data_IF_166370879214
#
_entry.id   IF_166370879214
#
_cell.length_a   1.000
_cell.length_b   1.000
_cell.length_c   1.000
_cell.angle_alpha   90.00
_cell.angle_beta   90.00
_cell.angle_gamma   90.00
#
_symmetry.space_group_name_H-M   'P 1'
#
loop_
_entity.id
_entity.type
_entity.pdbx_description
1 polymer ?
#
# COMPACT_ATOMS: atom_id res chain seq x y z
N UNK A 1 17.85 24.11 3.99
CA UNK A 1 16.45 25.37 4.65
C UNK A 1 15.10 24.92 3.77
N UNK A 2 14.86 24.12 4.84
CA UNK A 2 13.38 23.56 4.56
C UNK A 2 12.41 24.29 4.23
N UNK A 3 11.36 24.38 3.83
CA UNK A 3 9.20 24.12 4.12
C UNK A 3 9.25 25.54 3.54
N UNK A 4 8.65 25.46 2.29
CA UNK A 4 7.74 26.02 1.82
C UNK A 4 6.53 24.90 1.27
N UNK A 5 6.29 23.74 2.06
CA UNK A 5 5.51 22.55 1.04
C UNK A 5 4.07 23.62 1.72
N UNK A 6 3.73 24.65 1.22
CA UNK A 6 2.01 25.02 1.55
C UNK A 6 1.35 24.24 1.17
N UNK A 7 0.84 23.78 1.53
CA UNK A 7 -0.32 22.50 1.39
C UNK A 7 -1.34 22.91 0.18
N UNK A 8 -0.72 22.45 -0.79
CA UNK A 8 -1.73 21.67 -1.63
C UNK A 8 -2.63 21.01 -1.52
N UNK A 9 -3.69 20.92 -0.57
CA UNK A 9 -4.76 19.71 -0.22
C UNK A 9 -5.19 19.32 -1.94
N UNK A 10 -4.15 18.10 -2.28
CA UNK A 10 -4.27 17.74 -3.64
C UNK A 10 -6.31 16.79 -3.77
N UNK A 11 -7.25 17.98 -4.11
CA UNK A 11 -8.32 16.97 -4.25
C UNK A 11 -7.98 16.88 -6.39
N UNK A 12 -7.54 15.83 -6.38
CA UNK A 12 -7.49 15.62 -8.73
C UNK A 12 -6.36 16.83 -9.27
N UNK A 13 -5.57 16.85 -8.96
CA UNK A 13 -4.19 17.28 -9.42
C UNK A 13 -4.33 18.46 -10.37
N UNK A 14 -5.45 19.63 -9.90
CA UNK A 14 -4.99 20.65 -10.13
C UNK A 14 -4.85 21.82 -8.74
N UNK A 15 -3.39 22.33 -9.08
CA UNK A 15 -3.15 23.46 -7.44
C UNK A 15 -4.46 24.12 -7.19
N UNK A 16 -5.16 24.49 -6.22
CA UNK A 16 -6.27 25.12 -6.12
C UNK A 16 -5.59 26.76 -6.06
N UNK A 17 -5.00 27.73 -6.76
CA UNK A 17 -5.57 28.78 -6.19
C UNK A 17 -5.96 29.22 -5.51
N UNK A 18 -6.45 29.61 -4.19
CA UNK A 18 -7.15 30.56 -3.66
C UNK A 18 -7.27 31.93 -4.03
N UNK A 19 -6.07 32.52 -4.56
CA UNK A 19 -6.41 34.00 -5.62
C UNK A 19 -5.15 33.93 -6.99
N UNK A 20 -5.72 34.11 -7.95
CA UNK A 20 -5.15 34.28 -9.43
C UNK A 20 -3.41 34.98 -9.04
N UNK A 21 -2.47 34.02 -9.93
CA UNK A 21 -1.36 33.90 -9.37
C UNK A 21 -0.90 35.34 -10.93
N UNK A 22 0.09 36.42 -10.38
CA UNK A 22 0.64 37.60 -11.28
C UNK A 22 0.79 36.73 -12.49
N UNK A 23 1.28 35.37 -12.99
CA UNK A 23 1.75 34.95 -14.19
C UNK A 23 0.82 34.79 -14.93
N UNK A 24 -0.87 34.72 -14.76
CA UNK A 24 -1.95 34.77 -15.43
C UNK A 24 -2.63 36.24 -15.58
N UNK A 25 -3.09 36.68 -17.21
CA UNK A 25 -3.53 37.81 -17.23
C UNK A 25 -5.09 37.61 -16.52
N UNK A 26 -5.70 38.72 -16.35
CA UNK A 26 -7.09 39.60 -15.91
C UNK A 26 -7.64 38.58 -16.46
N UNK A 27 -9.30 38.63 -16.14
CA UNK A 27 -10.37 38.27 -17.07
C UNK A 27 -10.42 39.33 -17.94
N UNK A 28 -11.13 38.79 -19.37
CA UNK A 28 -11.55 39.54 -20.31
C UNK A 28 -12.46 40.30 -19.95
N UNK A 29 -13.29 40.29 -19.17
CA UNK A 29 -14.43 41.12 -18.28
C UNK A 29 -13.98 42.48 -17.58
N UNK A 30 -12.62 42.44 -17.07
CA UNK A 30 -12.15 42.99 -15.59
C UNK A 30 -10.76 44.11 -16.77
N UNK A 31 -10.59 43.76 -17.85
CA UNK A 31 -9.49 44.72 -18.64
C UNK A 31 -9.71 45.62 -18.77
N UNK A 32 -10.69 46.15 -18.73
CA UNK A 32 -11.13 48.20 -19.28
C UNK A 32 -12.28 48.06 -17.87
N UNK A 33 -12.59 47.79 -17.01
CA UNK A 33 -13.10 48.03 -15.90
C UNK A 33 -12.39 48.68 -14.68
N UNK A 34 -13.14 49.78 -14.84
CA UNK A 34 -12.57 50.99 -14.01
C UNK A 34 -13.24 50.95 -12.80
N UNK A 35 -12.67 50.79 -11.45
CA UNK A 35 -13.37 51.31 -10.20
C UNK A 35 -14.02 52.56 -10.14
N UNK A 36 -15.01 52.68 -10.28
CA UNK A 36 -16.05 53.91 -9.95
C UNK A 36 -15.94 54.44 -8.30
N UNK A 37 -16.01 55.84 -8.08
CA UNK A 37 -15.84 55.90 -6.70
C UNK A 37 -17.30 56.53 -6.34
N UNK A 38 -17.74 55.76 -4.79
CA UNK A 38 -19.10 55.89 -4.63
C UNK A 38 -18.79 57.33 -4.31
N UNK A 39 -20.46 57.50 -4.34
CA UNK A 39 -20.76 58.59 -3.73
C UNK A 39 -21.15 59.07 -1.99
N UNK A 40 -20.25 59.95 -2.06
CA UNK A 40 -19.84 59.92 -0.14
C UNK A 40 -20.69 61.25 0.12
N UNK A 41 -21.22 61.50 0.95
CA UNK A 41 -21.95 62.05 1.81
C UNK A 41 -20.71 63.08 2.61
N UNK A 42 -20.81 64.52 2.36
CA UNK A 42 -20.38 65.48 2.76
C UNK A 42 -19.93 65.94 4.15
N UNK A 43 -21.38 65.62 5.03
CA UNK A 43 -21.08 65.57 5.92
C UNK A 43 -20.07 64.47 7.08
N UNK A 44 -21.08 63.04 6.42
CA UNK A 44 -20.29 62.53 7.18
C UNK A 44 -18.47 61.73 6.63
N UNK A 45 -18.42 62.42 5.98
CA UNK A 45 -16.99 62.36 5.15
C UNK A 45 -15.92 63.03 5.57
N UNK A 46 -16.29 64.28 6.42
CA UNK A 46 -15.77 65.48 7.25
C UNK A 46 -15.01 64.67 8.73
N UNK A 47 -16.77 64.48 9.30
CA UNK A 47 -17.06 63.57 10.73
C UNK A 47 -15.97 62.70 10.32
N UNK A 48 -15.80 61.26 9.65
CA UNK A 48 -15.10 60.74 9.75
C UNK A 48 -13.40 61.17 9.49
N UNK A 49 -12.82 62.14 8.25
CA UNK A 49 -11.96 62.22 8.48
C UNK A 49 -11.38 63.12 9.74
N UNK A 50 -12.64 63.60 10.73
CA UNK A 50 -11.84 64.04 12.36
C UNK A 50 -11.70 62.75 13.27
N UNK A 51 -12.54 62.08 13.20
CA UNK A 51 -12.71 61.33 13.97
C UNK A 51 -11.69 59.60 13.71
N UNK A 52 -11.12 59.73 12.61
CA UNK A 52 -10.18 58.72 12.02
C UNK A 52 -8.76 58.62 12.56
N UNK A 53 -8.47 60.19 12.92
CA UNK A 53 -6.76 60.18 13.36
C UNK A 53 -7.24 59.99 14.66
N UNK A 54 -8.04 60.53 15.26
CA UNK A 54 -8.02 60.69 16.65
C UNK A 54 -8.34 59.12 17.25
N UNK A 55 -9.04 58.37 16.65
CA UNK A 55 -9.11 57.14 16.96
C UNK A 55 -8.10 56.21 16.69
N UNK A 56 -6.80 56.38 15.78
CA UNK A 56 -5.54 55.88 15.35
C UNK A 56 -4.60 56.26 16.20
N UNK A 57 -4.78 57.59 16.71
CA UNK A 57 -4.47 58.06 17.60
C UNK A 57 -3.60 57.64 19.10
N UNK A 58 -5.89 57.13 19.33
CA UNK A 58 -6.10 56.38 20.83
C UNK A 58 -5.03 54.92 20.88
N UNK A 59 -5.41 54.59 19.36
CA UNK A 59 -4.83 53.16 19.39
C UNK A 59 -3.12 52.64 19.33
N UNK A 60 -2.80 54.05 19.02
CA UNK A 60 -1.13 53.78 18.90
C UNK A 60 -0.71 54.04 20.13
N UNK A 61 -1.48 54.87 20.93
CA UNK A 61 -0.90 54.89 22.60
C UNK A 61 -0.99 53.64 23.21
N UNK A 62 -2.54 52.82 23.07
CA UNK A 62 -2.29 51.85 23.34
C UNK A 62 -1.34 50.75 23.32
N UNK A 63 -0.87 50.40 21.60
CA UNK A 63 0.32 50.07 21.55
C UNK A 63 1.62 49.57 22.16
N UNK A 64 1.74 51.24 21.83
CA UNK A 64 2.62 51.49 22.48
C UNK A 64 3.24 51.26 24.17
N UNK A 65 2.04 51.06 24.71
CA UNK A 65 1.77 50.63 26.13
C UNK A 65 2.13 49.41 26.43
N UNK A 66 1.05 48.43 25.60
CA UNK A 66 1.49 47.63 26.05
C UNK A 66 2.78 46.82 25.07
N UNK A 67 3.31 47.30 23.90
CA UNK A 67 5.11 47.20 23.92
C UNK A 67 6.10 47.72 25.10
N UNK A 68 5.50 48.59 25.53
CA UNK A 68 6.42 48.84 27.13
C UNK A 68 6.45 47.97 27.94
N UNK A 69 5.09 47.32 28.32
CA UNK A 69 4.90 46.28 29.19
C UNK A 69 5.57 44.81 28.72
N UNK A 70 5.59 44.35 27.70
CA UNK A 70 5.95 43.29 27.35
C UNK A 70 7.62 43.40 27.34
N UNK A 71 8.11 44.65 26.89
CA UNK A 71 9.91 44.63 27.10
C UNK A 71 10.18 44.93 28.74
N UNK A 72 9.61 45.33 29.45
CA UNK A 72 9.77 45.34 30.78
C UNK A 72 9.48 44.04 31.40
N UNK A 73 8.35 42.88 31.23
CA UNK A 73 8.24 41.72 31.92
C UNK A 73 9.24 40.92 30.88
N UNK A 74 9.60 41.15 29.68
CA UNK A 74 10.95 40.04 28.97
C UNK A 74 12.21 40.30 29.96
N UNK A 75 12.58 42.09 30.53
CA UNK A 75 13.77 42.19 31.19
C UNK A 75 13.45 41.55 32.23
N UNK A 76 12.75 41.75 33.15
CA UNK A 76 12.29 41.38 34.14
C UNK A 76 12.62 39.29 34.34
N UNK A 77 11.74 38.79 33.30
CA UNK A 77 11.73 37.71 33.41
C UNK A 77 13.32 36.59 33.05
N UNK A 78 14.17 37.71 32.53
CA UNK A 78 15.82 37.06 31.94
C UNK A 78 16.33 37.88 33.48
N UNK A 79 16.45 38.65 34.03
CA UNK A 79 17.00 38.73 35.41
C UNK A 79 16.36 37.20 36.51
N UNK A 80 15.05 36.72 36.75
CA UNK A 80 14.90 35.92 37.13
C UNK A 80 15.26 34.37 37.00
N UNK A 81 15.25 34.13 35.63
CA UNK A 81 15.61 33.06 35.07
C UNK A 81 17.47 32.81 34.54
N UNK A 82 18.19 32.90 35.20
CA UNK A 82 19.37 32.41 35.61
C UNK A 82 19.04 31.00 35.96
N UNK A 83 18.28 30.17 35.93
CA UNK A 83 17.62 28.70 36.21
C UNK A 83 19.07 28.27 35.62
N UNK A 84 20.32 28.13 36.32
CA UNK A 84 21.10 27.20 36.20
C UNK A 84 20.94 26.14 35.68
N UNK A 85 21.07 25.64 34.71
CA UNK A 85 20.38 24.63 33.56
C UNK A 85 21.63 23.64 34.04
N UNK A 86 21.83 22.91 35.36
CA UNK A 86 22.34 22.03 35.73
C UNK A 86 21.89 20.93 35.04
N UNK A 87 22.79 20.31 34.26
CA UNK A 87 22.64 19.39 33.00
C UNK A 87 21.82 18.17 33.71
N UNK A 88 20.82 17.54 33.46
CA UNK A 88 20.33 16.58 34.11
C UNK A 88 20.73 15.47 34.73
N UNK A 89 20.08 16.07 36.24
CA UNK A 89 20.66 14.81 37.15
C UNK A 89 21.03 13.35 36.49
N UNK A 90 22.51 13.29 36.81
CA UNK A 90 23.35 12.16 36.68
C UNK A 90 22.70 10.65 37.27
N UNK A 91 21.91 10.92 38.64
CA UNK A 91 21.07 10.03 38.99
C UNK A 91 20.66 9.50 38.23
N UNK A 92 19.32 10.26 37.77
CA UNK A 92 18.35 9.92 36.69
C UNK A 92 18.73 9.34 35.40
N UNK A 93 20.33 9.59 34.35
CA UNK A 93 20.41 8.96 33.86
C UNK A 93 21.02 7.69 34.01
N UNK A 94 21.76 7.70 35.23
CA UNK A 94 21.90 6.22 35.62
C UNK A 94 21.09 4.99 35.85
N UNK A 95 19.77 5.60 35.77
CA UNK A 95 18.51 5.20 36.33
C UNK A 95 18.18 4.56 34.96
N UNK A 96 18.00 5.69 34.05
CA UNK A 96 17.69 5.37 32.65
C UNK A 96 18.30 4.11 31.93
N UNK A 97 20.08 4.61 32.39
CA UNK A 97 21.19 2.84 31.57
C UNK A 97 20.73 2.03 31.99
N UNK A 98 20.64 1.86 33.44
CA UNK A 98 19.91 0.33 34.14
C UNK A 98 18.87 -0.14 33.16
N UNK A 99 18.08 0.33 33.24
CA UNK A 99 16.68 0.45 32.61
C UNK A 99 16.71 -0.25 30.98
N UNK A 100 17.98 0.65 30.22
CA UNK A 100 17.36 0.09 28.75
C UNK A 100 18.69 -0.94 29.18
N UNK A 101 19.64 -1.22 29.68
CA UNK A 101 20.56 -2.52 29.74
C UNK A 101 19.45 -3.95 30.53
N UNK A 102 18.73 -3.19 31.40
CA UNK A 102 18.00 -4.81 31.72
C UNK A 102 16.55 -5.10 30.32
N UNK A 103 15.83 -3.92 29.94
CA UNK A 103 15.47 -4.25 28.69
C UNK A 103 16.08 -4.56 27.35
N UNK A 104 17.44 -4.58 27.12
CA UNK A 104 18.04 -5.08 26.22
C UNK A 104 18.04 -6.55 25.99
N UNK A 105 18.36 -7.51 27.42
CA UNK A 105 18.83 -8.33 27.94
C UNK A 105 17.47 -8.97 27.24
N UNK A 106 15.96 -8.52 28.27
CA UNK A 106 14.70 -9.03 27.52
C UNK A 106 14.77 -9.22 26.36
N UNK A 107 15.04 -8.38 25.77
CA UNK A 107 14.50 -8.16 24.29
C UNK A 107 15.58 -9.23 23.46
N UNK A 108 16.79 -9.24 23.95
CA UNK A 108 17.52 -10.15 22.95
C UNK A 108 17.37 -12.05 23.66
N UNK A 109 16.70 -12.46 24.76
CA UNK A 109 16.23 -13.63 24.92
C UNK A 109 14.86 -13.77 24.50
N UNK A 110 13.78 -12.54 23.98
CA UNK A 110 12.71 -12.68 22.99
C UNK A 110 12.87 -13.04 21.91
N UNK A 111 14.00 -12.00 20.96
CA UNK A 111 14.52 -12.46 19.76
C UNK A 111 14.87 -13.81 19.45
N UNK A 112 15.61 -14.62 20.60
CA UNK A 112 16.49 -15.42 20.49
C UNK A 112 15.57 -16.96 20.31
N UNK A 113 14.47 -17.08 21.61
CA UNK A 113 13.49 -18.04 21.20
C UNK A 113 12.33 -17.45 19.65
N UNK A 114 11.88 -16.34 19.78
CA UNK A 114 11.66 -16.21 18.33
C UNK A 114 12.22 -16.39 16.97
N UNK A 115 12.93 -16.10 16.70
CA UNK A 115 14.19 -16.88 16.10
C UNK A 115 14.37 -18.45 15.66
N UNK A 116 14.42 -19.38 17.14
CA UNK A 116 14.47 -20.93 16.76
C UNK A 116 13.09 -20.96 16.37
N UNK A 117 11.73 -20.53 16.96
CA UNK A 117 10.56 -21.14 16.57
C UNK A 117 10.57 -21.31 15.20
N UNK A 118 10.70 -19.51 14.67
CA UNK A 118 10.80 -19.68 13.10
C UNK A 118 11.54 -20.71 12.14
N UNK A 119 13.23 -21.07 13.00
CA UNK A 119 13.81 -22.09 11.96
C UNK A 119 13.05 -23.26 11.78
N UNK A 120 13.00 -23.55 13.01
CA UNK A 120 12.02 -24.91 13.36
C UNK A 120 10.70 -25.09 12.46
N UNK A 121 9.62 -23.91 11.92
CA UNK A 121 8.84 -24.02 11.64
C UNK A 121 9.22 -24.37 9.72
N UNK A 122 10.42 -23.38 9.69
CA UNK A 122 10.92 -23.26 7.91
C UNK A 122 11.64 -24.35 7.91
N UNK A 123 12.09 -25.03 8.52
CA UNK A 123 12.81 -26.70 8.56
C UNK A 123 11.54 -27.58 8.28
N UNK A 124 10.61 -27.33 9.31
CA UNK A 124 9.48 -28.38 8.88
C UNK A 124 8.43 -28.33 7.38
N UNK A 125 8.42 -26.83 7.57
CA UNK A 125 7.78 -26.50 5.94
C UNK A 125 8.45 -27.01 4.85
N UNK A 126 10.02 -26.75 4.70
CA UNK A 126 10.69 -27.64 3.64
C UNK A 126 11.00 -29.15 3.60
N UNK A 127 10.75 -29.52 5.03
CA UNK A 127 11.24 -31.09 4.96
C UNK A 127 9.61 -31.37 4.25
N UNK A 128 8.42 -31.22 4.22
CA UNK A 128 7.44 -31.32 3.94
C UNK A 128 6.92 -31.21 2.63
N UNK A 129 7.45 -29.86 1.80
CA UNK A 129 8.03 -29.49 0.52
C UNK A 129 9.03 -30.82 -0.26
N UNK A 130 10.00 -30.87 0.34
CA UNK A 130 10.75 -31.91 -0.25
C UNK A 130 9.89 -33.28 0.13
N UNK A 131 9.76 -33.70 0.86
CA UNK A 131 8.44 -35.07 0.37
C UNK A 131 7.42 -35.03 -0.92
N UNK A 132 6.52 -33.84 -0.80
CA UNK A 132 5.90 -33.87 -2.04
C UNK A 132 6.30 -33.62 -3.35
N UNK A 133 7.55 -32.87 -3.31
CA UNK A 133 8.36 -32.79 -4.32
C UNK A 133 8.53 -34.33 -5.27
N UNK A 134 9.25 -35.32 -4.03
CA UNK A 134 9.29 -36.07 -4.10
C UNK A 134 8.25 -37.32 -4.89
N UNK A 135 7.18 -37.13 -4.13
CA UNK A 135 6.03 -38.14 -4.41
C UNK A 135 5.78 -37.53 -6.34
N UNK A 136 6.09 -35.94 -6.39
CA UNK A 136 5.36 -35.74 -7.76
C UNK A 136 6.67 -36.11 -8.26
N UNK A 137 7.70 -36.54 -8.45
CA UNK A 137 8.58 -37.04 -9.25
C UNK A 137 8.02 -38.47 -9.74
N UNK A 138 8.19 -39.11 -8.17
CA UNK A 138 7.77 -40.68 -8.82
C UNK A 138 6.63 -40.90 -9.25
N UNK A 139 5.27 -40.27 -9.30
CA UNK A 139 4.29 -39.80 -9.88
C UNK A 139 4.67 -39.64 -12.04
N UNK A 140 5.29 -38.82 -11.79
CA UNK A 140 5.71 -38.25 -12.96
C UNK A 140 6.93 -39.56 -14.26
N UNK A 141 7.62 -40.10 -13.06
CA UNK A 141 8.01 -40.87 -13.91
C UNK A 141 7.45 -42.25 -13.82
N UNK A 142 6.35 -42.41 -13.09
CA UNK A 142 5.02 -43.79 -13.43
C UNK A 142 4.34 -43.44 -14.97
N UNK A 143 3.90 -42.09 -15.06
CA UNK A 143 3.56 -41.59 -15.91
C UNK A 143 4.67 -41.94 -17.20
N UNK A 144 5.87 -41.61 -17.35
CA UNK A 144 6.91 -41.47 -18.20
C UNK A 144 6.44 -43.17 -18.88
N UNK A 145 7.20 -43.72 -17.65
CA UNK A 145 7.34 -45.04 -18.18
C UNK A 145 6.02 -45.91 -19.01
N UNK A 146 4.64 -45.45 -18.33
CA UNK A 146 3.48 -46.41 -18.88
C UNK A 146 3.57 -45.80 -20.36
N UNK A 147 3.56 -44.32 -20.91
CA UNK A 147 3.39 -43.54 -21.86
C UNK A 147 4.84 -44.46 -22.35
N UNK A 148 5.96 -44.69 -21.86
CA UNK A 148 6.97 -45.26 -23.42
C UNK A 148 6.64 -46.77 -23.20
N UNK A 149 6.38 -47.23 -22.16
CA UNK A 149 4.97 -48.76 -23.06
C UNK A 149 4.12 -48.67 -24.38
N UNK A 150 3.68 -47.81 -24.28
CA UNK A 150 2.50 -47.08 -25.29
C UNK A 150 3.37 -46.95 -26.34
N UNK A 151 4.91 -46.34 -26.51
CA UNK A 151 5.59 -46.25 -27.93
C UNK A 151 5.73 -46.97 -28.65
N UNK A 152 5.69 -48.56 -28.20
CA UNK A 152 5.63 -49.53 -29.42
C UNK A 152 4.38 -49.72 -30.15
N UNK A 153 3.31 -49.43 -29.43
CA UNK A 153 1.84 -49.80 -30.00
C UNK A 153 1.30 -48.24 -30.58
N UNK A 154 2.40 -47.35 -31.01
CA UNK A 154 2.33 -46.29 -31.51
C UNK A 154 2.27 -46.60 -33.06
N UNK A 155 1.59 -45.39 -33.95
CA UNK A 155 1.76 -45.49 -35.30
C UNK A 155 2.32 -44.78 -35.87
N UNK A 156 3.27 -45.48 -36.54
CA UNK A 156 4.25 -44.69 -37.04
C UNK A 156 4.51 -44.49 -38.66
N UNK A 157 5.19 -43.67 -39.41
CA UNK A 157 5.51 -43.49 -40.77
C UNK A 157 5.30 -45.17 -41.08
N UNK A 158 6.61 -46.04 -40.62
CA UNK A 158 6.56 -47.20 -41.76
C UNK A 158 5.49 -48.35 -40.95
N UNK A 159 4.76 -47.98 -40.21
CA UNK A 159 3.73 -49.14 -39.63
C UNK A 159 2.13 -48.76 -40.05
N UNK A 160 2.45 -47.76 -41.18
CA UNK A 160 0.84 -47.16 -41.27
C UNK A 160 0.06 -48.47 -42.19
N UNK A 161 0.59 -48.93 -43.07
CA UNK A 161 -0.13 -49.87 -44.04
C UNK A 161 -0.48 -50.88 -42.86
N UNK A 162 0.78 -51.91 -42.94
CA UNK A 162 0.03 -53.24 -41.38
C UNK A 162 -0.65 -52.68 -40.60
N UNK A 163 -0.67 -51.43 -39.89
CA UNK A 163 -2.18 -51.01 -39.08
C UNK A 163 -3.13 -51.16 -39.30
N UNK A 164 -3.42 -50.47 -40.83
CA UNK A 164 -4.41 -50.26 -41.59
C UNK A 164 -5.19 -51.73 -41.90
N UNK A 165 -4.23 -52.49 -42.60
CA UNK A 165 -4.69 -53.99 -43.00
C UNK A 165 -5.17 -54.69 -41.52
N UNK A 166 -4.52 -54.55 -40.17
CA UNK A 166 -5.37 -55.43 -39.10
C UNK A 166 -6.58 -54.72 -38.88
N UNK A 167 -6.56 -53.59 -38.39
CA UNK A 167 -7.78 -52.42 -38.29
C UNK A 167 -9.13 -53.23 -39.35
N UNK A 168 -8.80 -53.18 -40.90
CA UNK A 168 -9.69 -53.47 -41.65
C UNK A 168 -10.67 -54.72 -41.49
N UNK A 169 -9.55 -55.67 -40.80
CA UNK A 169 -9.52 -57.42 -41.06
C UNK A 169 -10.30 -57.71 -39.58
N UNK A 170 -9.82 -56.65 -38.15
CA UNK A 170 -10.20 -56.86 -37.08
C UNK A 170 -12.25 -56.49 -36.83
N UNK A 171 -12.65 -57.35 -35.99
CA UNK A 171 -14.22 -56.56 -35.41
C UNK A 171 -14.02 -54.98 -35.09
N UNK A 172 -15.12 -54.37 -35.61
CA UNK A 172 -15.51 -52.83 -34.89
C UNK A 172 -15.43 -52.72 -33.27
N UNK A 173 -14.62 -52.72 -32.77
CA UNK A 173 -14.82 -52.21 -31.48
C UNK A 173 -15.83 -51.11 -31.08
N UNK A 174 -16.55 -51.60 -30.24
CA UNK A 174 -18.14 -51.13 -29.45
C UNK A 174 -17.86 -50.08 -28.65
N UNK A 175 -17.88 -48.80 -28.45
CA UNK A 175 -17.84 -48.09 -27.43
C UNK A 175 -19.10 -47.79 -27.08
N UNK A 176 -20.03 -48.02 -27.29
CA UNK A 176 -21.74 -47.53 -26.64
C UNK A 176 -22.04 -48.73 -25.58
N UNK A 177 -22.05 -48.25 -24.76
CA UNK A 177 -22.51 -47.96 -23.57
C UNK A 177 -23.67 -47.43 -22.67
N UNK A 178 -24.95 -48.03 -21.96
CA UNK A 178 -26.11 -47.86 -21.81
C UNK A 178 -25.21 -47.18 -19.67
N UNK A 179 -25.76 -46.37 -19.37
CA UNK A 179 -25.22 -45.89 -17.76
C UNK A 179 -26.88 -46.19 -16.65
N UNK A 180 -26.96 -46.96 -16.04
CA UNK A 180 -28.22 -47.22 -15.18
C UNK A 180 -28.27 -46.23 -14.24
N UNK A 181 -29.29 -45.75 -13.61
CA UNK A 181 -29.92 -44.81 -12.59
C UNK A 181 -29.12 -44.69 -11.25
N UNK A 182 -28.65 -45.97 -11.35
CA UNK A 182 -26.92 -46.38 -9.98
C UNK A 182 -25.66 -45.58 -10.74
N UNK A 183 -25.68 -45.18 -11.82
CA UNK A 183 -24.25 -44.72 -12.44
C UNK A 183 -23.53 -46.00 -12.77
N UNK A 184 -23.98 -47.52 -13.38
CA UNK A 184 -22.91 -48.20 -13.58
C UNK A 184 -23.72 -48.51 -14.84
N UNK A 185 -22.02 -48.70 -15.79
CA UNK A 185 -22.35 -48.87 -16.92
C UNK A 185 -23.11 -50.65 -17.13
N UNK A 186 -23.70 -50.04 -18.58
CA UNK A 186 -24.23 -51.85 -19.27
C UNK A 186 -23.65 -51.62 -20.34
N UNK A 187 -22.94 -52.92 -20.81
CA UNK A 187 -22.43 -53.05 -21.66
C UNK A 187 -23.52 -54.14 -23.06
N UNK A 188 -23.34 -53.52 -24.02
CA UNK A 188 -23.94 -54.42 -25.24
C UNK A 188 -23.44 -55.54 -25.51
N UNK A 189 -23.99 -57.18 -25.56
CA UNK A 189 -23.10 -58.10 -25.74
C UNK A 189 -23.22 -58.16 -27.09
N UNK A 190 -22.25 -58.08 -27.82
CA UNK A 190 -21.81 -58.14 -29.20
C UNK A 190 -22.31 -59.59 -29.44
N UNK A 191 -22.91 -59.92 -30.50
CA UNK A 191 -23.26 -61.49 -31.56
C UNK A 191 -21.97 -61.61 -31.46
N UNK A 192 -21.42 -62.42 -31.16
CA UNK A 192 -20.63 -63.96 -31.80
C UNK A 192 -21.35 -64.73 -32.88
N UNK A 193 -21.20 -64.65 -34.11
CA UNK A 193 -22.22 -65.49 -35.37
C UNK A 193 -22.36 -66.78 -34.76
N UNK A 194 -23.44 -67.02 -34.96
CA UNK A 194 -24.21 -68.24 -35.53
C UNK A 194 -24.35 -68.54 -36.89
N UNK A 195 -23.45 -69.21 -37.61
CA UNK A 195 -23.26 -69.14 -38.79
C UNK A 195 -23.04 -70.73 -39.15
N UNK A 196 -23.71 -71.52 -39.80
CA UNK A 196 -23.87 -73.06 -39.89
C UNK A 196 -22.94 -72.88 -41.32
#
# INVERSE_FOLDING_TARGET
MASAKLALLKHKGTPIFRRNPRVFPPAKSKLLRVKQPHIKDPVEFELLNQWWPEYKRRMAAIQDALKYCFSTNEKESSTRLEVVEEAFDDELIAINDKWNAEAELMREDFYLKDFNEKIVETLIRRKEYDQMELERIEKLKEKLFSMKEYDETMVTRTNIDIRLDEIMTSEPVNYNHAINERGKPIFSESKSGSSS
#
